data_IF_726582575986
#
_entry.id   IF_726582575986
#
_cell.length_a   1.000
_cell.length_b   1.000
_cell.length_c   1.000
_cell.angle_alpha   90.00
_cell.angle_beta   90.00
_cell.angle_gamma   90.00
#
_symmetry.space_group_name_H-M   'P 1'
#
loop_
_entity.id
_entity.type
_entity.pdbx_description
1 polymer ?
#
# COMPACT_ATOMS: atom_id res chain seq x y z
N UNK A 1 -6.14 31.02 -14.12
CA UNK A 1 -5.44 30.33 -13.04
C UNK A 1 -6.31 29.12 -12.86
N UNK A 2 -5.43 27.92 -12.92
CA UNK A 2 -5.85 26.52 -12.67
C UNK A 2 -6.40 26.92 -11.45
N UNK A 3 -7.98 26.03 -11.18
CA UNK A 3 -8.63 25.94 -10.02
C UNK A 3 -7.65 25.04 -9.06
N UNK A 4 -7.24 25.71 -7.69
CA UNK A 4 -5.80 25.52 -6.78
C UNK A 4 -6.38 24.03 -6.08
N UNK A 5 -8.19 23.69 -6.48
CA UNK A 5 -8.32 21.91 -5.75
C UNK A 5 -7.52 20.80 -6.62
N UNK A 6 -7.67 21.21 -7.74
CA UNK A 6 -7.20 20.01 -8.94
C UNK A 6 -5.52 20.07 -8.25
N UNK A 7 -4.58 21.20 -8.33
CA UNK A 7 -3.59 20.68 -7.39
C UNK A 7 -3.72 19.84 -5.91
N UNK A 8 -4.48 20.20 -5.64
CA UNK A 8 -4.45 19.33 -4.04
C UNK A 8 -5.11 18.23 -4.41
N UNK A 9 -5.96 17.22 -5.65
CA UNK A 9 -6.20 16.42 -5.71
C UNK A 9 -5.17 15.77 -6.60
N UNK A 10 -4.30 16.18 -7.26
CA UNK A 10 -2.86 15.56 -7.79
C UNK A 10 -1.92 15.05 -6.67
N UNK A 11 -1.75 16.06 -5.29
CA UNK A 11 -1.11 16.09 -4.11
C UNK A 11 -1.56 14.68 -3.32
N UNK A 12 -2.88 14.72 -2.97
CA UNK A 12 -3.63 13.87 -2.17
C UNK A 12 -3.43 12.21 -3.17
N UNK A 13 -3.75 12.39 -4.14
CA UNK A 13 -3.66 10.94 -5.55
C UNK A 13 -2.19 10.36 -5.28
N UNK A 14 -1.07 11.36 -5.43
CA UNK A 14 0.37 11.14 -5.04
C UNK A 14 0.79 10.16 -4.02
N UNK A 15 0.07 10.41 -3.22
CA UNK A 15 0.13 9.96 -1.50
C UNK A 15 -0.25 8.70 -1.20
N UNK A 16 -1.67 8.65 -2.01
CA UNK A 16 -2.25 7.17 -1.68
C UNK A 16 -1.77 6.40 -2.46
N UNK A 17 -0.98 6.73 -3.75
CA UNK A 17 -0.59 5.67 -5.04
C UNK A 17 1.20 5.51 -4.26
N UNK A 18 1.40 6.20 -3.63
CA UNK A 18 2.97 5.94 -2.97
C UNK A 18 2.88 4.86 -1.63
N UNK A 19 1.88 5.07 -1.15
CA UNK A 19 1.37 4.15 0.35
C UNK A 19 0.76 2.79 -0.36
N UNK A 20 0.05 2.73 -1.03
CA UNK A 20 -0.20 1.86 -1.88
C UNK A 20 0.84 0.94 -2.50
N UNK A 21 1.66 1.15 -2.98
CA UNK A 21 2.89 1.07 -3.33
C UNK A 21 3.68 0.60 -2.69
N UNK A 22 4.12 1.16 -1.31
CA UNK A 22 5.11 0.64 -0.64
C UNK A 22 4.60 -0.36 0.82
N UNK A 23 3.43 -0.96 0.92
CA UNK A 23 2.33 -1.77 1.43
C UNK A 23 2.47 -2.67 0.55
N UNK A 24 2.62 -2.48 -0.52
CA UNK A 24 2.29 -4.19 -1.99
C UNK A 24 3.79 -4.43 -1.71
N UNK A 25 4.51 -3.70 -1.47
CA UNK A 25 5.78 -4.05 -1.57
C UNK A 25 6.49 -5.25 -0.29
N UNK A 26 6.08 -4.15 0.65
CA UNK A 26 6.79 -5.21 2.43
C UNK A 26 5.44 -6.82 2.07
N UNK A 27 4.13 -6.75 1.97
CA UNK A 27 3.84 -7.72 1.60
C UNK A 27 4.41 -8.70 0.83
N UNK A 28 5.41 -7.99 -0.50
CA UNK A 28 5.75 -8.77 -1.04
C UNK A 28 6.84 -9.71 -0.87
N UNK A 29 7.50 -8.69 0.56
CA UNK A 29 9.11 -9.51 0.86
C UNK A 29 8.77 -10.11 2.02
N UNK A 30 7.70 -9.79 2.67
CA UNK A 30 7.19 -11.40 3.34
C UNK A 30 7.09 -12.64 3.12
N UNK A 31 6.07 -12.48 1.49
CA UNK A 31 5.78 -13.16 1.20
C UNK A 31 6.90 -14.29 0.77
N UNK A 32 7.85 -13.56 -0.03
CA UNK A 32 9.87 -14.31 -0.02
C UNK A 32 10.18 -14.39 0.57
N UNK A 33 10.35 -14.19 2.02
CA UNK A 33 11.39 -14.72 2.66
C UNK A 33 10.30 -15.91 3.84
N UNK A 34 8.77 -15.89 3.74
CA UNK A 34 8.10 -17.16 3.27
C UNK A 34 8.24 -18.20 2.59
N UNK A 35 8.90 -17.87 1.32
CA UNK A 35 9.52 -19.25 0.17
C UNK A 35 10.16 -19.35 0.39
N UNK A 36 11.63 -18.61 0.84
CA UNK A 36 12.51 -18.90 1.13
C UNK A 36 12.79 -19.69 2.63
N UNK A 37 12.03 -19.56 3.91
CA UNK A 37 11.64 -20.21 4.49
C UNK A 37 11.75 -21.82 4.33
N UNK A 38 10.45 -22.16 3.43
CA UNK A 38 9.63 -23.33 2.70
C UNK A 38 10.85 -23.79 2.12
N UNK A 39 11.59 -23.23 1.29
CA UNK A 39 12.99 -23.90 0.56
C UNK A 39 14.11 -24.35 1.61
N UNK A 40 14.47 -23.43 2.70
CA UNK A 40 15.39 -24.21 3.65
C UNK A 40 14.97 -25.59 3.91
N UNK A 41 13.56 -25.71 4.66
CA UNK A 41 12.46 -26.87 5.15
C UNK A 41 12.97 -28.22 4.04
N UNK A 42 12.83 -27.74 2.17
CA UNK A 42 13.03 -29.13 1.68
C UNK A 42 14.60 -29.08 1.63
N UNK A 43 15.20 -28.07 1.52
CA UNK A 43 16.63 -28.33 1.23
C UNK A 43 17.22 -29.41 2.41
N UNK A 44 16.43 -29.47 3.86
CA UNK A 44 16.98 -30.36 5.14
C UNK A 44 18.20 -29.02 5.71
N UNK A 45 17.51 -27.67 5.49
CA UNK A 45 17.90 -27.08 6.43
C UNK A 45 18.35 -27.31 8.33
N UNK A 46 19.18 -26.68 8.86
CA UNK A 46 19.32 -27.41 10.53
C UNK A 46 18.27 -26.26 11.00
N UNK A 47 18.43 -26.60 12.33
CA UNK A 47 17.10 -25.62 13.05
C UNK A 47 17.89 -24.52 13.04
N UNK A 48 18.97 -24.07 13.25
CA UNK A 48 19.28 -22.71 13.62
C UNK A 48 19.30 -21.83 12.23
N UNK A 49 19.27 -22.54 10.95
CA UNK A 49 18.94 -21.35 10.02
C UNK A 49 17.47 -21.52 9.35
N UNK A 50 16.46 -22.21 10.29
CA UNK A 50 15.46 -22.25 10.02
C UNK A 50 15.16 -21.14 11.09
N UNK A 51 15.28 -20.97 12.02
CA UNK A 51 15.32 -20.29 12.95
C UNK A 51 15.32 -18.85 12.65
N UNK A 52 16.22 -18.57 11.90
CA UNK A 52 17.18 -16.75 11.75
C UNK A 52 16.39 -16.84 10.58
N UNK A 53 15.91 -17.31 9.77
CA UNK A 53 14.82 -16.87 8.88
C UNK A 53 13.62 -16.66 9.06
N UNK A 54 13.47 -17.54 10.59
CA UNK A 54 11.97 -16.93 10.85
C UNK A 54 11.54 -15.69 11.91
N UNK A 55 12.88 -15.28 12.29
CA UNK A 55 13.37 -13.74 12.64
C UNK A 55 13.47 -13.05 11.32
N UNK A 56 14.14 -13.10 10.57
CA UNK A 56 13.90 -12.21 9.13
C UNK A 56 12.53 -11.95 8.50
N UNK A 57 12.03 -12.61 9.01
CA UNK A 57 10.25 -13.25 8.72
C UNK A 57 9.77 -12.07 9.16
N UNK A 58 9.45 -12.16 10.65
CA UNK A 58 8.89 -11.29 11.82
C UNK A 58 9.55 -10.07 11.38
N UNK A 59 10.65 -9.52 10.75
CA UNK A 59 10.99 -8.39 11.09
C UNK A 59 10.24 -7.73 9.41
N UNK A 60 10.24 -8.30 8.54
CA UNK A 60 9.56 -8.26 7.17
C UNK A 60 7.84 -7.81 7.94
N UNK A 61 7.40 -8.59 8.46
CA UNK A 61 5.97 -8.17 9.24
C UNK A 61 6.38 -7.03 9.86
N UNK A 62 6.64 -6.83 10.70
CA UNK A 62 6.51 -5.37 11.43
C UNK A 62 6.48 -3.96 10.34
N UNK A 63 7.06 -4.49 9.18
CA UNK A 63 6.66 -2.73 8.55
C UNK A 63 5.50 -2.63 8.07
N UNK A 64 4.22 -4.13 7.87
CA UNK A 64 3.03 -4.10 7.13
C UNK A 64 2.05 -3.23 8.37
N UNK A 65 2.09 -3.78 9.20
CA UNK A 65 0.71 -2.33 9.74
C UNK A 65 0.89 -1.20 9.85
N UNK A 66 1.87 -0.32 9.88
CA UNK A 66 2.42 0.96 9.90
C UNK A 66 2.04 1.45 8.49
N UNK A 67 2.41 0.52 7.28
CA UNK A 67 2.20 1.16 6.16
C UNK A 67 0.51 1.22 5.76
N UNK A 68 0.14 0.04 6.46
CA UNK A 68 -1.39 -0.07 5.96
C UNK A 68 -1.93 0.79 7.01
N UNK A 69 -1.69 1.26 7.78
CA UNK A 69 -2.17 2.71 8.76
C UNK A 69 -2.39 3.86 7.56
N UNK A 70 -0.91 4.21 7.67
CA UNK A 70 -0.63 5.00 6.57
C UNK A 70 -1.84 5.30 5.37
N UNK A 71 -2.01 4.01 4.61
CA UNK A 71 -2.38 4.06 4.03
C UNK A 71 -4.31 4.36 3.75
N UNK A 72 -4.71 4.01 4.34
CA UNK A 72 -6.37 4.11 5.15
C UNK A 72 -6.26 5.00 5.48
N UNK A 73 -5.63 6.38 6.52
CA UNK A 73 -6.34 7.62 6.70
C UNK A 73 -5.89 8.50 5.56
N UNK A 74 -4.49 8.13 4.43
CA UNK A 74 -4.58 8.86 3.44
C UNK A 74 -5.80 8.63 2.47
N UNK A 75 -6.33 7.32 2.00
CA UNK A 75 -7.48 6.96 1.19
C UNK A 75 -8.44 7.73 1.95
N UNK A 76 -9.14 7.28 3.13
CA UNK A 76 -9.74 8.02 3.80
C UNK A 76 -9.98 10.06 3.67
N UNK A 77 -9.23 10.29 3.22
CA UNK A 77 -8.87 11.61 3.26
C UNK A 77 -8.86 12.05 1.78
N UNK A 78 -8.48 10.63 0.74
CA UNK A 78 -8.93 11.50 -0.60
C UNK A 78 -10.38 10.89 -0.64
N UNK A 79 -10.58 9.90 -0.45
CA UNK A 79 -12.16 9.70 -0.78
C UNK A 79 -13.13 10.79 -0.32
N UNK A 80 -13.20 11.37 0.70
CA UNK A 80 -13.96 12.50 1.34
C UNK A 80 -13.49 13.68 0.34
N UNK A 81 -12.12 13.94 0.08
CA UNK A 81 -11.77 15.29 -1.38
C UNK A 81 -13.13 14.99 -2.04
N UNK A 82 -13.18 13.44 -2.81
CA UNK A 82 -13.71 13.32 -4.10
C UNK A 82 -15.35 13.88 -3.69
N UNK A 83 -15.72 12.98 -2.56
CA UNK A 83 -17.61 13.46 -2.27
C UNK A 83 -17.56 14.75 -2.09
N UNK A 84 -16.69 15.75 -1.90
CA UNK A 84 -16.43 17.00 -1.34
C UNK A 84 -16.76 17.59 -2.42
N UNK A 85 -15.79 17.64 -3.51
CA UNK A 85 -15.46 18.33 -4.60
C UNK A 85 -16.10 17.34 -6.02
N UNK A 86 -17.36 16.60 -5.96
CA UNK A 86 -17.81 16.69 -7.14
C UNK A 86 -18.29 17.10 -7.98
N UNK A 87 -18.52 18.60 -8.33
CA UNK A 87 -18.11 19.46 -9.57
C UNK A 87 -17.02 19.09 -10.35
N UNK A 88 -16.20 18.30 -9.74
CA UNK A 88 -14.60 18.26 -10.65
C UNK A 88 -14.35 16.71 -11.11
N UNK A 89 -16.02 15.99 -11.49
CA UNK A 89 -15.74 14.69 -11.65
C UNK A 89 -15.24 14.92 -13.33
N UNK A 90 -15.54 15.39 -14.00
CA UNK A 90 -14.83 15.81 -15.68
C UNK A 90 -13.64 15.86 -15.79
N UNK A 91 -12.75 16.36 -14.65
CA UNK A 91 -11.65 16.34 -14.90
C UNK A 91 -10.80 15.64 -14.78
N UNK A 92 -9.47 15.43 -15.33
CA UNK A 92 -8.44 14.36 -15.42
C UNK A 92 -7.75 14.29 -14.06
N UNK A 93 -8.01 15.34 -13.21
CA UNK A 93 -7.06 15.00 -11.76
C UNK A 93 -8.08 14.14 -11.05
N UNK A 94 -9.56 14.75 -11.14
CA UNK A 94 -11.04 13.49 -10.24
C UNK A 94 -10.92 12.27 -10.70
N UNK A 95 -10.75 11.72 -12.24
CA UNK A 95 -10.61 10.56 -12.81
C UNK A 95 -9.65 9.77 -12.08
N UNK A 96 -8.61 10.41 -12.18
CA UNK A 96 -7.06 9.49 -11.78
C UNK A 96 -7.51 9.60 -10.17
N UNK A 97 -7.75 10.25 -9.64
CA UNK A 97 -7.88 10.01 -8.26
C UNK A 97 -8.89 9.14 -7.98
N UNK A 98 -10.24 8.47 -8.88
CA UNK A 98 -11.00 7.86 -8.54
C UNK A 98 -10.38 6.38 -8.85
N UNK A 99 -9.62 6.36 -10.04
CA UNK A 99 -9.00 4.92 -9.96
C UNK A 99 -7.81 4.63 -9.05
N UNK A 100 -7.76 5.32 -8.49
CA UNK A 100 -6.17 5.47 -7.20
C UNK A 100 -6.71 4.98 -5.93
N UNK A 101 -8.33 5.57 -5.79
CA UNK A 101 -9.21 4.88 -4.84
C UNK A 101 -9.13 3.61 -4.70
N UNK A 102 -10.06 3.04 -6.09
CA UNK A 102 -10.48 2.14 -6.22
C UNK A 102 -8.95 1.14 -6.14
N UNK A 103 -7.85 1.19 -6.50
CA UNK A 103 -6.71 -0.12 -6.06
C UNK A 103 -5.90 0.85 -4.94
N UNK A 104 -6.41 1.33 -4.34
CA UNK A 104 -6.04 1.44 -3.16
C UNK A 104 -6.99 0.59 -1.89
N UNK A 105 -8.13 0.68 -2.42
CA UNK A 105 -9.17 0.02 -1.98
C UNK A 105 -8.98 -1.49 -2.11
N UNK A 106 -8.76 -2.24 -3.55
CA UNK A 106 -7.66 -3.71 -3.49
C UNK A 106 -6.81 -3.75 -2.58
N UNK A 107 -6.21 -3.33 -2.66
CA UNK A 107 -4.46 -3.25 -1.95
C UNK A 107 -5.26 -3.30 -0.53
N UNK A 108 -5.79 -2.70 0.23
CA UNK A 108 -6.27 -2.45 1.77
C UNK A 108 -7.28 -4.06 2.09
N UNK A 109 -7.96 -4.21 1.24
CA UNK A 109 -8.54 -5.50 1.33
C UNK A 109 -9.86 -4.67 1.62
N UNK A 110 -10.62 -3.72 1.07
CA UNK A 110 -11.94 -3.25 1.69
C UNK A 110 -13.06 -3.06 0.72
#
# INVERSE_FOLDING_TARGET
MADPRIRQLTIKTGVVKRLAKEKTVYEKEVRTERSRLEKFRNDGADEHVLRKQEEVIMECEMMVPDSKKRLIREFETLKKFLEDEEDLKETEAYTKAAEVISDAKTVLGL
#
